data_IF_798910464153
#
_entry.id   IF_798910464153
#
_cell.length_a   1.000
_cell.length_b   1.000
_cell.length_c   1.000
_cell.angle_alpha   90.00
_cell.angle_beta   90.00
_cell.angle_gamma   90.00
#
_symmetry.space_group_name_H-M   'P 1'
#
loop_
_entity.id
_entity.type
_entity.pdbx_description
1 polymer ?
#
# COMPACT_ATOMS: atom_id res chain seq x y z
N UNK A 1 0.89 23.97 -26.27
CA UNK A 1 0.48 22.44 -25.37
C UNK A 1 1.26 21.84 -24.63
N UNK A 2 1.30 22.14 -23.12
CA UNK A 2 2.86 21.82 -22.54
C UNK A 2 3.05 19.97 -22.15
N UNK A 3 4.31 19.68 -22.33
CA UNK A 3 4.51 18.30 -22.18
C UNK A 3 3.28 17.42 -21.42
N UNK A 4 2.99 17.72 -20.64
CA UNK A 4 2.51 16.92 -18.79
C UNK A 4 0.76 17.19 -19.41
N UNK A 5 0.01 17.92 -20.48
CA UNK A 5 -1.16 18.32 -20.76
C UNK A 5 -1.34 17.19 -21.95
N UNK A 6 0.04 16.51 -22.82
CA UNK A 6 -0.14 15.29 -24.00
C UNK A 6 0.04 14.34 -23.10
N UNK A 7 0.85 14.14 -22.19
CA UNK A 7 1.02 12.43 -20.82
C UNK A 7 -0.45 12.26 -20.22
N UNK A 8 -0.96 13.68 -19.79
CA UNK A 8 -2.39 13.55 -18.84
C UNK A 8 -3.50 12.96 -20.47
N UNK A 9 -3.83 13.67 -21.42
CA UNK A 9 -4.78 13.02 -22.49
C UNK A 9 -4.35 11.82 -22.96
N UNK A 10 -2.88 11.46 -23.28
CA UNK A 10 -2.61 10.15 -23.43
C UNK A 10 -2.74 9.21 -22.71
N UNK A 11 -2.53 9.51 -21.47
CA UNK A 11 -2.91 8.36 -20.32
C UNK A 11 -4.47 8.13 -20.20
N UNK A 12 -4.90 9.34 -19.90
CA UNK A 12 -6.81 9.56 -20.13
C UNK A 12 -7.51 8.83 -21.26
N UNK A 13 -6.95 8.61 -22.58
CA UNK A 13 -7.69 7.52 -23.53
C UNK A 13 -7.08 6.42 -24.02
N UNK A 14 -5.60 5.96 -23.10
CA UNK A 14 -5.48 4.45 -23.12
C UNK A 14 -6.72 3.45 -22.64
N UNK A 15 -7.22 2.86 -22.70
CA UNK A 15 -8.14 1.23 -22.20
C UNK A 15 -7.12 0.36 -22.35
N UNK A 16 -8.45 -0.30 -21.22
CA UNK A 16 -8.12 -1.85 -21.33
C UNK A 16 -8.82 -2.56 -20.44
N UNK A 17 -8.65 -3.85 -19.76
CA UNK A 17 -10.25 -4.56 -19.13
C UNK A 17 -9.62 -3.80 -17.59
N UNK A 18 -10.90 -3.83 -17.15
CA UNK A 18 -11.66 -3.11 -15.95
C UNK A 18 -10.16 -4.26 -14.51
N UNK A 19 -9.51 -4.36 -13.69
CA UNK A 19 -9.52 -4.67 -12.33
C UNK A 19 -10.30 -4.49 -11.34
N UNK A 20 -10.48 -2.62 -10.88
CA UNK A 20 -11.37 -2.33 -10.66
C UNK A 20 -12.44 -1.34 -11.36
N UNK A 21 -13.85 -1.97 -11.63
CA UNK A 21 -14.37 -1.25 -12.33
C UNK A 21 -14.63 0.55 -11.22
N UNK A 22 -15.32 1.53 -12.39
CA UNK A 22 -15.39 2.44 -11.44
C UNK A 22 -16.95 2.57 -10.40
N UNK A 23 -16.21 2.55 -9.25
CA UNK A 23 -17.37 2.81 -8.43
C UNK A 23 -17.51 4.21 -7.62
N UNK A 24 -18.79 4.64 -7.63
CA UNK A 24 -19.12 6.20 -7.17
C UNK A 24 -19.32 6.19 -5.63
N UNK A 25 -17.95 6.69 -5.13
CA UNK A 25 -17.78 7.00 -3.53
C UNK A 25 -17.78 8.39 -3.41
N UNK A 26 -18.28 9.09 -2.46
CA UNK A 26 -18.27 10.78 -1.88
C UNK A 26 -18.52 11.88 -3.12
N UNK A 27 -19.47 11.64 -4.20
CA UNK A 27 -19.74 12.07 -5.54
C UNK A 27 -18.67 12.00 -5.94
N UNK A 28 -17.67 11.13 -6.69
CA UNK A 28 -16.74 11.12 -7.50
C UNK A 28 -17.02 9.76 -7.95
N UNK A 29 -16.37 9.55 -9.12
CA UNK A 29 -15.73 7.69 -9.48
C UNK A 29 -14.08 7.28 -9.44
N UNK A 30 -14.31 6.10 -8.99
CA UNK A 30 -12.82 5.89 -9.08
C UNK A 30 -12.50 4.39 -10.04
N UNK A 31 -11.96 4.20 -10.82
CA UNK A 31 -11.78 3.14 -11.18
C UNK A 31 -10.26 2.62 -11.49
N UNK A 32 -9.84 1.40 -12.35
CA UNK A 32 -8.52 0.67 -12.04
C UNK A 32 -8.76 -0.11 -13.45
N UNK A 33 -7.83 0.09 -14.53
CA UNK A 33 -7.62 -0.49 -15.37
C UNK A 33 -5.95 -1.12 -15.88
N UNK A 34 -6.45 -2.30 -16.45
CA UNK A 34 -4.56 -3.30 -17.03
C UNK A 34 -4.76 -3.04 -18.30
N UNK A 35 -3.59 -2.17 -18.59
CA UNK A 35 -3.07 -1.63 -19.84
C UNK A 35 -1.52 -2.45 -19.87
N UNK A 36 -1.44 -2.36 -21.45
CA UNK A 36 0.01 -2.95 -21.93
C UNK A 36 0.53 -1.70 -23.05
N UNK A 37 1.46 -1.36 -22.42
CA UNK A 37 2.22 -0.18 -22.72
C UNK A 37 4.00 -1.09 -22.77
N UNK A 38 4.59 -0.23 -24.08
CA UNK A 38 5.43 -0.86 -24.06
C UNK A 38 6.18 -2.16 -24.08
N UNK A 39 5.21 -2.90 -23.84
CA UNK A 39 5.61 -4.36 -23.67
C UNK A 39 5.10 -4.82 -22.37
N UNK A 40 4.96 -3.93 -21.62
CA UNK A 40 5.19 -4.11 -19.83
C UNK A 40 4.03 -3.48 -19.27
N UNK A 41 3.14 -4.42 -18.59
CA UNK A 41 1.75 -4.36 -17.99
C UNK A 41 1.71 -2.69 -16.86
N UNK A 42 0.67 -2.30 -17.33
CA UNK A 42 0.58 -1.20 -16.21
C UNK A 42 -1.02 -1.21 -15.81
N UNK A 43 -0.78 -0.26 -14.35
CA UNK A 43 -2.11 -0.08 -13.95
C UNK A 43 -2.20 1.44 -14.17
N UNK A 44 -3.54 1.90 -14.85
CA UNK A 44 -4.12 2.95 -14.57
C UNK A 44 -5.48 3.20 -14.12
N UNK A 45 -4.93 4.12 -13.29
CA UNK A 45 -6.28 4.50 -12.25
C UNK A 45 -6.96 5.51 -12.33
N UNK A 46 -8.17 6.24 -12.95
CA UNK A 46 -8.58 7.31 -13.46
C UNK A 46 -9.56 7.89 -11.90
N UNK A 47 -10.14 9.07 -12.19
CA UNK A 47 -10.99 10.03 -10.86
C UNK A 47 -11.36 10.78 -11.25
N UNK A 48 -12.65 11.11 -11.00
CA UNK A 48 -13.36 11.99 -11.46
C UNK A 48 -13.88 12.49 -10.35
N UNK A 49 -13.90 13.80 -9.95
CA UNK A 49 -14.61 14.33 -8.74
C UNK A 49 -14.36 13.79 -7.18
N UNK A 50 -13.34 12.61 -7.22
CA UNK A 50 -12.99 12.04 -6.25
C UNK A 50 -12.24 12.54 -5.42
N UNK A 51 -12.55 13.54 -4.19
CA UNK A 51 -11.39 14.34 -3.85
C UNK A 51 -11.10 14.19 -1.92
N UNK A 52 -10.01 14.50 -1.62
CA UNK A 52 -9.76 15.09 -0.39
C UNK A 52 -9.53 15.85 0.28
N UNK A 53 -9.86 16.38 1.05
CA UNK A 53 -9.76 17.70 1.53
C UNK A 53 -8.58 17.89 3.08
N UNK A 54 -7.83 19.01 3.16
CA UNK A 54 -6.79 18.81 4.38
C UNK A 54 -6.48 20.53 4.53
N UNK A 55 -6.55 21.23 5.89
CA UNK A 55 -6.04 22.45 5.74
C UNK A 55 -5.17 23.64 4.58
N UNK A 56 -4.16 22.72 4.26
CA UNK A 56 -3.85 23.05 3.14
C UNK A 56 -4.58 22.92 1.55
N UNK A 57 -5.32 22.22 1.62
CA UNK A 57 -6.49 21.93 0.38
C UNK A 57 -8.16 22.39 0.46
N UNK A 58 -8.22 23.07 1.16
CA UNK A 58 -9.75 23.43 1.65
C UNK A 58 -10.83 23.08 0.51
N UNK A 59 -10.47 23.58 -0.26
CA UNK A 59 -11.67 23.05 -1.70
C UNK A 59 -11.58 21.36 -2.13
N UNK A 60 -10.27 21.27 -1.46
CA UNK A 60 -10.38 19.00 -2.26
C UNK A 60 -9.01 19.57 -3.42
N UNK A 61 -8.46 18.15 -3.52
CA UNK A 61 -7.31 17.68 -4.10
C UNK A 61 -8.00 16.25 -4.76
N UNK A 62 -7.74 15.97 -6.20
CA UNK A 62 -7.80 14.30 -6.38
C UNK A 62 -6.92 13.47 -5.05
N UNK A 63 -7.30 12.17 -4.68
CA UNK A 63 -6.70 11.26 -3.93
C UNK A 63 -5.45 10.71 -4.54
N UNK A 64 -5.51 11.08 -6.65
CA UNK A 64 -4.31 10.09 -6.62
C UNK A 64 -3.30 10.81 -6.76
N UNK A 65 -3.49 12.55 -6.63
CA UNK A 65 -2.18 12.93 -6.25
C UNK A 65 -1.04 12.86 -4.81
N UNK A 66 -2.30 12.43 -4.35
CA UNK A 66 -1.69 12.26 -2.64
C UNK A 66 -1.10 10.78 -2.56
N UNK A 67 -1.73 9.80 -3.30
CA UNK A 67 -1.45 8.31 -3.18
C UNK A 67 0.13 8.30 -4.41
N UNK A 68 0.12 9.08 -5.66
CA UNK A 68 1.42 8.95 -6.41
C UNK A 68 2.89 9.95 -5.79
N UNK A 69 2.37 10.84 -4.88
CA UNK A 69 2.93 11.23 -3.91
C UNK A 69 3.29 10.60 -3.00
N UNK A 70 2.75 9.19 -2.56
CA UNK A 70 2.88 8.18 -1.59
C UNK A 70 4.03 7.51 -2.25
N UNK A 71 3.79 6.95 -3.39
CA UNK A 71 4.32 6.35 -3.84
C UNK A 71 5.51 6.66 -3.87
N UNK A 72 6.25 7.45 -4.35
CA UNK A 72 6.83 8.17 -4.95
C UNK A 72 7.99 8.37 -3.69
N UNK A 73 7.36 8.99 -2.69
CA UNK A 73 8.16 8.96 -1.28
C UNK A 73 8.26 7.58 -0.56
N UNK A 74 7.70 6.63 -0.61
CA UNK A 74 8.32 4.78 -0.54
C UNK A 74 9.76 4.65 -1.38
N UNK A 75 9.46 5.11 -2.58
CA UNK A 75 10.75 4.72 -3.82
C UNK A 75 11.72 5.27 -2.66
N UNK A 76 11.93 7.12 -2.53
CA UNK A 76 13.04 7.69 -1.76
C UNK A 76 13.27 6.99 -0.54
N UNK A 77 12.37 6.45 0.23
CA UNK A 77 12.64 5.15 1.34
C UNK A 77 13.10 4.17 1.10
N UNK A 78 13.31 3.85 -0.22
CA UNK A 78 13.54 2.22 -0.36
C UNK A 78 12.56 1.14 0.21
N UNK A 79 11.18 1.94 0.35
CA UNK A 79 10.13 1.18 0.63
C UNK A 79 9.72 0.28 -0.62
N UNK A 80 9.75 -0.64 -0.93
CA UNK A 80 8.65 -1.75 -1.88
C UNK A 80 7.16 -0.85 -1.97
N UNK A 81 7.04 -0.37 -3.14
CA UNK A 81 5.56 -0.32 -3.56
C UNK A 81 5.65 -0.18 -5.02
N UNK A 82 4.43 -0.25 -5.97
CA UNK A 82 4.62 -0.14 -7.52
C UNK A 82 5.08 1.23 -7.78
N UNK A 83 6.06 1.28 -9.05
CA UNK A 83 6.59 2.31 -9.28
C UNK A 83 5.73 3.12 -9.95
N UNK A 84 5.12 4.52 -9.42
CA UNK A 84 4.60 5.23 -10.47
C UNK A 84 5.26 5.82 -11.95
N UNK A 85 4.39 6.13 -12.63
CA UNK A 85 5.22 5.95 -14.21
C UNK A 85 4.65 7.44 -14.21
N UNK A 86 3.71 7.83 -14.17
CA UNK A 86 2.67 9.09 -14.35
C UNK A 86 1.84 9.02 -13.34
N UNK A 87 1.39 10.77 -12.24
CA UNK A 87 0.69 10.91 -11.43
C UNK A 87 0.45 12.39 -11.97
N UNK A 88 -1.18 12.53 -12.03
CA UNK A 88 -1.57 14.78 -12.42
C UNK A 88 -3.00 14.53 -12.53
N UNK A 89 -3.37 15.47 -11.85
CA UNK A 89 -4.95 16.10 -11.97
C UNK A 89 -4.92 17.29 -12.90
N UNK A 90 -6.18 17.34 -13.62
CA UNK A 90 -6.74 18.62 -14.44
C UNK A 90 -8.27 18.88 -13.64
N UNK A 91 -8.53 20.38 -14.20
CA UNK A 91 -9.91 20.60 -13.89
C UNK A 91 -10.41 20.86 -14.93
N UNK A 92 -11.58 19.90 -15.62
CA UNK A 92 -12.38 20.54 -16.60
C UNK A 92 -13.52 20.49 -16.30
N UNK A 93 -14.41 21.77 -17.06
CA UNK A 93 -15.84 21.94 -16.98
C UNK A 93 -16.41 21.91 -15.14
N UNK A 94 -15.43 22.58 -14.72
CA UNK A 94 -15.44 22.52 -13.03
C UNK A 94 -15.35 21.38 -12.49
N UNK A 95 -14.99 20.33 -13.23
CA UNK A 95 -14.90 19.11 -12.10
C UNK A 95 -13.07 18.50 -12.11
N UNK A 96 -12.84 17.70 -11.31
CA UNK A 96 -11.62 17.32 -11.19
C UNK A 96 -11.22 16.35 -11.84
N UNK A 97 -10.72 16.19 -12.56
CA UNK A 97 -10.17 14.45 -13.11
C UNK A 97 -8.28 14.51 -12.68
N UNK A 98 -8.42 13.13 -12.49
CA UNK A 98 -6.89 12.63 -11.58
C UNK A 98 -7.05 11.61 -12.47
N UNK A 99 -5.16 11.26 -12.33
CA UNK A 99 -4.45 10.15 -12.98
C UNK A 99 -3.78 9.56 -12.59
N UNK A 100 -3.55 7.95 -12.04
CA UNK A 100 -2.45 7.47 -11.52
C UNK A 100 -2.03 6.54 -12.34
N UNK A 101 -0.99 6.46 -12.89
CA UNK A 101 -0.13 5.66 -13.87
C UNK A 101 0.79 4.80 -12.82
N UNK A 102 1.10 3.14 -12.16
CA UNK A 102 2.00 2.38 -11.81
C UNK A 102 2.46 1.25 -12.45
N UNK A 103 3.69 0.92 -12.20
CA UNK A 103 3.96 -0.38 -13.19
C UNK A 103 3.70 -1.88 -12.42
N UNK A 104 3.30 -2.87 -13.06
CA UNK A 104 2.71 -3.59 -12.61
C UNK A 104 3.76 -4.69 -11.39
N UNK A 105 3.67 -5.07 -10.10
CA UNK A 105 3.61 -6.29 -9.54
C UNK A 105 3.38 -7.20 -9.70
N UNK A 106 4.49 -7.77 -10.89
CA UNK A 106 4.27 -9.17 -11.21
C UNK A 106 4.68 -10.25 -10.27
N UNK A 107 3.41 -11.09 -10.30
CA UNK A 107 3.55 -12.40 -9.40
C UNK A 107 3.43 -11.61 -7.79
N UNK A 108 3.00 -10.73 -7.36
CA UNK A 108 2.46 -10.51 -6.34
C UNK A 108 0.80 -10.67 -6.25
N UNK A 109 0.96 -11.26 -4.91
CA UNK A 109 -0.67 -11.35 -4.56
C UNK A 109 -0.79 -10.90 -3.02
N UNK A 110 -2.21 -10.40 -2.45
CA UNK A 110 -2.14 -9.56 -1.19
C UNK A 110 -1.80 -10.93 0.19
N UNK A 111 -1.52 -10.39 1.20
CA UNK A 111 -1.19 -11.44 1.56
C UNK A 111 -2.61 -11.75 2.71
N UNK A 112 -4.03 -11.18 2.28
CA UNK A 112 -5.13 -11.87 3.09
C UNK A 112 -5.40 -12.98 2.28
N UNK A 113 -5.33 -12.65 0.66
CA UNK A 113 -5.72 -13.81 -0.22
C UNK A 113 -4.54 -14.69 -0.29
N UNK A 114 -3.13 -14.67 0.38
CA UNK A 114 -1.86 -15.86 0.14
C UNK A 114 -2.25 -16.66 1.74
N UNK A 115 -2.93 -16.03 2.49
CA UNK A 115 -3.45 -17.06 3.79
C UNK A 115 -4.51 -17.81 3.47
N UNK A 116 -5.43 -17.32 2.70
CA UNK A 116 -6.92 -17.79 2.27
C UNK A 116 -6.56 -19.11 1.16
N UNK A 117 -5.90 -18.96 0.64
CA UNK A 117 -5.22 -19.84 0.05
C UNK A 117 -4.07 -20.72 0.26
N UNK A 118 -3.79 -20.85 1.39
CA UNK A 118 -3.06 -21.83 2.93
C UNK A 118 -1.44 -21.94 2.22
N UNK A 119 -1.37 -20.44 2.26
CA UNK A 119 0.24 -19.90 1.93
C UNK A 119 1.11 -20.24 3.10
N UNK A 120 0.19 -20.35 4.14
CA UNK A 120 1.12 -20.40 5.48
C UNK A 120 1.95 -22.07 5.11
N UNK A 121 1.10 -22.78 5.14
CA UNK A 121 1.31 -24.30 4.70
C UNK A 121 2.46 -24.49 3.95
N UNK A 122 2.67 -23.79 3.15
CA UNK A 122 3.33 -24.00 1.64
C UNK A 122 5.00 -23.55 2.51
N UNK A 123 5.22 -23.09 3.85
CA UNK A 123 6.32 -22.09 4.26
C UNK A 123 6.76 -23.14 5.77
N UNK A 124 8.24 -23.44 6.25
CA UNK A 124 8.34 -24.03 7.27
C UNK A 124 8.27 -23.16 8.12
N UNK A 125 7.99 -23.16 9.68
CA UNK A 125 8.04 -22.10 10.87
C UNK A 125 9.36 -21.11 10.48
N UNK A 126 10.28 -21.43 10.42
CA UNK A 126 11.53 -20.62 9.98
C UNK A 126 11.31 -19.49 8.94
N UNK A 127 10.65 -20.05 7.41
CA UNK A 127 10.00 -19.36 6.44
C UNK A 127 9.45 -18.13 6.83
N UNK A 128 7.96 -18.58 7.55
CA UNK A 128 7.26 -17.94 8.07
C UNK A 128 7.24 -16.83 9.62
N UNK A 129 8.31 -16.92 10.15
CA UNK A 129 9.01 -16.33 10.81
C UNK A 129 9.72 -14.82 10.16
N UNK A 130 10.59 -15.33 9.11
CA UNK A 130 11.42 -14.68 8.42
C UNK A 130 10.57 -13.40 7.45
N UNK A 131 9.46 -13.85 6.99
CA UNK A 131 7.93 -13.17 6.35
C UNK A 131 7.76 -12.32 7.08
N UNK A 132 7.61 -12.32 8.72
CA UNK A 132 7.04 -11.56 9.84
C UNK A 132 8.45 -10.48 9.92
N UNK A 133 9.45 -10.98 9.79
CA UNK A 133 10.53 -9.85 10.23
C UNK A 133 11.02 -9.10 9.13
N UNK A 134 10.91 -9.56 7.57
CA UNK A 134 10.77 -8.76 6.07
C UNK A 134 9.55 -7.94 6.35
N UNK A 135 8.01 -7.88 7.25
CA UNK A 135 7.36 -7.37 6.89
C UNK A 135 7.29 -6.28 8.42
N UNK A 136 8.12 -6.68 9.32
CA UNK A 136 8.62 -5.69 10.25
C UNK A 136 9.54 -4.97 9.83
N UNK A 137 10.73 -5.04 9.23
CA UNK A 137 11.53 -4.17 8.47
C UNK A 137 11.15 -3.16 7.67
N UNK A 138 10.29 -3.69 6.34
CA UNK A 138 9.63 -3.14 5.97
C UNK A 138 8.82 -1.85 6.11
N UNK A 139 7.93 -2.04 7.51
CA UNK A 139 7.02 -1.16 8.04
C UNK A 139 8.02 0.07 8.61
N UNK A 140 9.03 -0.92 9.11
CA UNK A 140 9.69 0.22 10.47
C UNK A 140 10.30 1.28 9.91
N UNK A 141 11.12 1.01 8.35
CA UNK A 141 11.53 2.01 7.21
C UNK A 141 10.50 2.88 6.77
N UNK A 142 9.52 2.52 6.32
CA UNK A 142 8.47 3.93 6.10
C UNK A 142 8.37 4.67 7.19
N UNK A 143 7.98 4.26 8.54
CA UNK A 143 8.08 5.01 10.01
C UNK A 143 9.48 5.53 10.13
N UNK A 144 10.42 5.57 10.04
CA UNK A 144 11.76 5.90 10.25
C UNK A 144 11.61 7.40 9.18
N UNK A 145 11.07 7.03 8.30
CA UNK A 145 11.26 7.84 7.03
C UNK A 145 10.24 9.12 7.61
N UNK A 146 9.18 8.94 8.92
CA UNK A 146 8.11 9.63 9.42
C UNK A 146 6.98 9.27 8.27
N UNK A 147 6.87 8.51 7.85
CA UNK A 147 5.67 8.48 6.61
C UNK A 147 4.52 7.18 7.09
N UNK A 148 3.17 7.88 7.29
CA UNK A 148 2.54 6.90 7.58
C UNK A 148 1.84 6.29 6.25
N UNK A 149 1.01 4.66 6.17
CA UNK A 149 0.28 4.32 5.51
C UNK A 149 -1.44 5.19 5.23
N UNK A 150 -1.42 4.85 6.72
CA UNK A 150 -2.94 5.46 7.18
C UNK A 150 -4.04 4.78 6.75
N UNK A 151 -3.85 3.39 6.45
CA UNK A 151 -4.82 2.32 5.91
C UNK A 151 -4.17 1.05 6.21
N UNK A 152 -3.05 0.95 7.03
CA UNK A 152 -2.06 -0.85 7.20
C UNK A 152 -3.23 -1.93 7.40
N UNK A 153 -3.41 -2.56 6.38
CA UNK A 153 -4.19 -3.82 6.67
C UNK A 153 -2.95 -5.12 6.34
N UNK A 154 -3.38 -5.86 6.75
CA UNK A 154 -2.50 -7.06 5.30
C UNK A 154 -3.04 -7.32 4.12
N UNK A 155 -3.73 -6.83 3.86
CA UNK A 155 -4.52 -7.13 2.05
C UNK A 155 -3.60 -5.93 1.61
N UNK A 156 -3.10 -4.55 2.09
CA UNK A 156 -2.62 -3.90 1.50
C UNK A 156 -0.96 -4.12 1.51
N UNK A 157 -0.62 -5.26 1.85
CA UNK A 157 0.63 -5.93 1.81
C UNK A 157 0.40 -7.30 1.31
N UNK A 158 1.39 -6.65 -0.19
CA UNK A 158 1.34 -7.82 -1.12
C UNK A 158 2.52 -7.95 -1.17
N UNK A 159 2.74 -9.90 -1.40
CA UNK A 159 3.94 -10.63 -1.46
C UNK A 159 4.16 -11.55 -2.30
N UNK A 160 5.23 -11.94 -2.62
CA UNK A 160 5.65 -12.88 -3.92
C UNK A 160 6.42 -13.78 -3.50
N UNK A 161 6.56 -15.07 -3.63
CA UNK A 161 6.99 -16.10 -3.01
C UNK A 161 8.09 -16.18 -4.50
N UNK A 162 9.49 -16.78 -4.05
CA UNK A 162 10.60 -17.34 -4.88
C UNK A 162 11.50 -18.05 -4.23
N UNK A 163 11.51 -19.29 -5.02
CA UNK A 163 11.83 -20.73 -4.69
C UNK A 163 13.40 -19.96 -4.98
N UNK A 164 14.04 -20.81 -4.12
CA UNK A 164 15.49 -20.89 -4.11
C UNK A 164 16.14 -22.47 -2.98
N UNK A 165 17.64 -22.32 -3.40
CA UNK A 165 18.36 -23.26 -3.43
C UNK A 165 18.19 -23.43 -1.56
N UNK A 166 17.95 -22.33 -1.26
CA UNK A 166 18.00 -22.37 0.71
C UNK A 166 16.57 -22.74 0.97
N UNK A 167 15.81 -22.64 -0.02
CA UNK A 167 13.80 -22.17 0.72
C UNK A 167 13.41 -21.64 0.00
N UNK A 168 12.15 -20.90 0.74
CA UNK A 168 11.61 -20.07 0.07
C UNK A 168 11.53 -18.39 0.77
N UNK A 169 11.99 -17.87 0.10
CA UNK A 169 12.00 -16.62 0.34
C UNK A 169 10.75 -15.73 -0.28
N UNK A 170 10.45 -14.51 0.13
CA UNK A 170 8.94 -13.72 0.32
C UNK A 170 9.68 -12.10 -0.28
N UNK A 171 9.10 -11.70 -1.24
CA UNK A 171 9.40 -10.02 -1.49
C UNK A 171 8.06 -9.70 -1.10
N UNK A 172 8.16 -8.55 -0.14
CA UNK A 172 7.17 -7.71 0.21
C UNK A 172 6.63 -6.27 -0.52
N UNK A 173 5.47 -5.61 -0.47
CA UNK A 173 5.25 -4.56 -1.05
C UNK A 173 3.97 -3.65 -0.81
N UNK A 174 3.77 -2.46 -0.64
CA UNK A 174 2.69 -1.68 0.14
C UNK A 174 2.07 -1.44 -1.10
N UNK A 175 0.64 -1.67 -0.63
CA UNK A 175 -0.63 -0.92 -1.94
C UNK A 175 -1.45 -0.28 -1.08
N UNK A 176 -2.57 0.46 -2.06
CA UNK A 176 -3.60 1.34 -1.33
C UNK A 176 -2.78 2.65 -0.78
N UNK A 177 -2.03 3.54 -1.30
CA UNK A 177 -1.53 4.37 -0.49
C UNK A 177 -2.45 6.16 -0.66
N UNK A 178 -3.76 5.81 -0.58
CA UNK A 178 -4.66 6.98 -0.94
C UNK A 178 -4.89 8.01 0.52
N UNK A 179 -4.27 7.43 1.42
CA UNK A 179 -4.50 7.83 2.95
C UNK A 179 -3.26 8.48 3.48
N UNK A 180 -2.17 7.69 2.34
CA UNK A 180 -0.59 7.65 3.20
C UNK A 180 -0.66 9.10 3.26
N UNK A 181 0.34 9.32 4.38
CA UNK A 181 1.15 10.96 4.11
C UNK A 181 2.14 11.40 5.22
N UNK A 182 2.94 12.28 5.05
CA UNK A 182 3.73 12.54 5.98
C UNK A 182 3.31 12.90 7.43
N UNK A 183 4.15 12.20 8.63
CA UNK A 183 4.00 12.74 10.01
C UNK A 183 5.05 13.48 10.65
N UNK A 184 4.65 14.45 11.88
CA UNK A 184 5.74 14.85 12.43
C UNK A 184 6.72 13.73 13.09
N UNK A 185 6.25 12.91 13.80
CA UNK A 185 7.26 12.30 14.41
C UNK A 185 6.88 10.52 13.89
N UNK A 186 8.14 10.14 14.12
CA UNK A 186 8.09 8.34 13.87
C UNK A 186 6.87 7.58 14.65
N UNK A 187 7.47 8.16 15.81
CA UNK A 187 6.17 7.42 16.72
C UNK A 187 4.92 7.51 16.85
N UNK A 188 4.23 8.41 15.92
CA UNK A 188 2.80 8.86 15.43
C UNK A 188 2.71 8.12 14.11
N UNK A 189 3.60 8.05 13.23
CA UNK A 189 3.17 6.88 12.41
C UNK A 189 3.14 5.81 12.40
N UNK A 190 4.06 5.31 13.60
CA UNK A 190 4.02 3.58 13.95
C UNK A 190 2.71 3.29 14.82
N UNK A 191 2.34 4.23 15.57
CA UNK A 191 1.17 4.40 16.42
C UNK A 191 0.19 3.98 15.98
N UNK A 192 0.37 4.83 14.66
CA UNK A 192 -1.04 4.66 13.70
C UNK A 192 -1.34 3.70 13.07
N UNK A 193 -0.76 2.96 12.43
CA UNK A 193 -0.33 2.18 11.56
C UNK A 193 -0.55 0.16 12.01
N UNK A 194 0.76 0.22 13.41
CA UNK A 194 0.81 -1.34 13.75
C UNK A 194 -0.39 -1.61 14.32
N UNK A 195 -1.21 -0.52 15.29
CA UNK A 195 -2.59 -1.27 15.45
C UNK A 195 -3.61 -1.59 14.31
N UNK A 196 -3.31 -0.94 13.72
CA UNK A 196 -4.16 -1.32 12.06
C UNK A 196 -3.76 -2.50 11.68
N UNK A 197 -2.74 -2.59 11.54
CA UNK A 197 -2.06 -4.17 11.36
C UNK A 197 -2.62 -5.49 12.34
N UNK A 198 -2.32 -5.19 13.24
CA UNK A 198 -2.62 -6.05 14.13
C UNK A 198 -3.92 -6.55 13.85
N UNK A 199 -4.81 -5.78 14.16
CA UNK A 199 -6.27 -6.27 14.24
C UNK A 199 -6.88 -6.94 12.91
N UNK A 200 -6.10 -6.61 11.58
CA UNK A 200 -6.34 -7.44 10.53
C UNK A 200 -5.37 -8.44 9.79
N UNK A 201 -4.61 -8.60 11.29
CA UNK A 201 -3.68 -10.14 10.64
C UNK A 201 -4.15 -11.07 11.33
N UNK A 202 -3.98 -12.81 10.49
CA UNK A 202 -3.72 -13.46 10.86
C UNK A 202 -3.02 -13.93 11.90
N UNK A 203 -2.36 -13.71 12.69
CA UNK A 203 -0.51 -14.10 13.06
C UNK A 203 -1.65 -14.08 14.71
N UNK A 204 -0.71 -15.38 15.40
CA UNK A 204 -1.28 -15.50 17.02
C UNK A 204 -0.29 -14.62 17.37
N UNK A 205 -0.79 -14.88 18.92
CA UNK A 205 0.10 -13.93 19.75
C UNK A 205 1.42 -14.06 19.91
N UNK A 206 2.16 -15.36 19.54
CA UNK A 206 3.54 -15.06 19.57
C UNK A 206 4.16 -14.92 18.42
N UNK A 207 3.37 -15.13 17.45
CA UNK A 207 4.23 -14.42 16.04
C UNK A 207 4.13 -13.15 16.19
N UNK A 208 2.92 -12.23 16.48
CA UNK A 208 2.62 -10.67 16.57
C UNK A 208 3.92 -10.62 17.33
N UNK A 209 4.13 -11.28 18.81
CA UNK A 209 5.18 -10.48 19.39
C UNK A 209 6.73 -10.77 19.08
N UNK A 210 6.94 -11.68 18.38
CA UNK A 210 8.35 -11.58 17.28
C UNK A 210 8.42 -10.65 16.36
N UNK A 211 7.04 -10.42 15.64
CA UNK A 211 6.73 -8.93 14.31
C UNK A 211 7.44 -7.74 15.38
N UNK A 212 6.80 -7.71 16.65
CA UNK A 212 6.62 -6.58 17.20
C UNK A 212 8.31 -6.26 17.50
N UNK A 213 9.06 -7.06 18.33
CA UNK A 213 10.33 -7.72 18.38
C UNK A 213 11.31 -6.74 17.51
N UNK A 214 10.86 -7.19 15.83
CA UNK A 214 11.50 -7.01 15.44
C UNK A 214 11.67 -5.46 14.56
N UNK A 215 10.61 -5.39 14.73
CA UNK A 215 9.77 -3.70 14.43
C UNK A 215 10.78 -2.68 15.13
N UNK A 216 10.35 -3.05 16.71
CA UNK A 216 11.23 -2.09 17.28
C UNK A 216 12.33 -1.77 17.52
N UNK A 217 13.25 -3.07 17.40
CA UNK A 217 14.73 -3.49 17.19
C UNK A 217 15.21 -2.48 15.99
N UNK A 218 14.55 -2.32 14.78
CA UNK A 218 14.64 -1.69 13.42
C UNK A 218 14.24 -0.21 13.46
N UNK A 219 13.48 -0.20 14.53
CA UNK A 219 12.86 1.11 14.75
C UNK A 219 13.60 1.93 15.89
N UNK A 220 14.56 1.02 16.71
CA UNK A 220 15.54 2.04 17.19
C UNK A 220 14.96 2.29 18.41
N UNK A 221 13.64 2.18 18.70
CA UNK A 221 13.02 2.68 20.23
C UNK A 221 11.36 1.31 20.50
N UNK A 222 11.05 1.58 21.60
CA UNK A 222 9.45 0.55 21.71
C UNK A 222 8.28 1.82 21.18
N UNK A 223 7.31 0.82 20.86
CA UNK A 223 6.34 1.59 20.76
C UNK A 223 5.32 1.94 21.95
N UNK A 224 5.53 1.57 23.30
CA UNK A 224 5.31 1.86 24.28
C UNK A 224 3.80 0.77 24.90
N UNK A 225 3.27 0.62 25.76
CA UNK A 225 2.79 -0.80 26.40
C UNK A 225 1.38 -0.93 26.12
N UNK A 226 0.79 0.20 25.30
CA UNK A 226 -0.45 0.30 24.67
C UNK A 226 -0.67 -0.39 23.58
N UNK A 227 0.58 -0.21 22.58
CA UNK A 227 0.37 -1.42 21.47
C UNK A 227 0.70 -2.25 21.66
N UNK A 228 1.62 -3.14 22.56
CA UNK A 228 1.56 -4.34 23.16
C UNK A 228 0.40 -4.92 23.89
N UNK A 229 -0.23 -4.49 24.56
CA UNK A 229 -1.28 -4.75 25.72
C UNK A 229 -2.77 -4.78 24.45
N UNK A 230 -2.97 -5.90 23.95
CA UNK A 230 -4.68 -6.23 24.48
C UNK A 230 -5.04 -5.38 22.69
N UNK A 231 -4.09 -5.98 21.47
CA UNK A 231 -5.35 -5.76 19.98
C UNK A 231 -5.31 -7.06 19.96
N UNK A 232 -6.30 -7.85 19.95
CA UNK A 232 -6.86 -9.07 19.73
C UNK A 232 -7.37 -9.37 18.37
N UNK A 233 -6.37 -10.13 17.75
CA UNK A 233 -6.81 -10.08 15.96
C UNK A 233 -8.44 -10.30 15.80
N UNK A 234 -9.12 -9.68 15.03
CA UNK A 234 -10.41 -9.70 14.64
C UNK A 234 -10.75 -11.98 14.07
N UNK A 235 -10.72 -12.60 14.81
CA UNK A 235 -11.13 -13.57 14.41
C UNK A 235 -11.98 -13.51 13.26
N UNK A 236 -11.65 -13.87 11.83
CA UNK A 236 -12.58 -14.21 10.95
C UNK A 236 -12.64 -15.31 11.37
N UNK A 237 -13.89 -15.76 11.12
CA UNK A 237 -14.35 -17.78 11.10
C UNK A 237 -14.25 -18.05 10.09
N UNK A 238 -13.32 -19.16 10.57
CA UNK A 238 -12.74 -20.00 9.29
C UNK A 238 -13.82 -20.56 9.10
N UNK A 239 -14.70 -20.24 7.85
CA UNK A 239 -15.91 -20.60 7.12
C UNK A 239 -15.54 -22.23 6.08
#
# INVERSE_FOLDING_TARGET
>A
MHQADQDFNYWWNTSGPWVEEPNVRRSGTSGVQRVMHNGTTVYVKRQTGHLFRSLKYPFGRPTVLREGKALSKLQELGVAAPQPIFYSAKKIDGVWQGLLVTKDLNGFQDLDTWYDNGGQARLSEHEHLQLLERLATLLAKMHLGRWQHGCMRSKHVFMKERNTAAGIEVELALLDLEKSHGRATTLRAARHDIPQLRRHSYWSVAEWRTFLACYEKVLGQPLGSDVHANVQPRRRALS
#
